data_IF_743183882630
#
_entry.id   IF_743183882630
#
_cell.length_a   1.000
_cell.length_b   1.000
_cell.length_c   1.000
_cell.angle_alpha   90.00
_cell.angle_beta   90.00
_cell.angle_gamma   90.00
#
_symmetry.space_group_name_H-M   'P 1'
#
loop_
_entity.id
_entity.type
_entity.pdbx_description
1 polymer ?
#
# COMPACT_ATOMS: atom_id res chain seq x y z
N UNK A 1 -0.26 9.20 25.78
CA UNK A 1 -0.51 8.34 24.14
C UNK A 1 -0.03 6.84 24.80
N UNK A 2 -0.66 5.82 24.17
CA UNK A 2 -0.25 4.39 24.15
C UNK A 2 0.39 4.06 23.88
N UNK A 3 1.68 3.09 24.28
CA UNK A 3 2.69 2.42 23.83
C UNK A 3 2.02 1.62 22.29
N UNK A 4 2.86 1.19 21.64
CA UNK A 4 2.46 0.42 20.49
C UNK A 4 2.32 -1.18 21.40
N UNK A 5 3.12 -1.79 22.41
CA UNK A 5 2.50 -2.63 23.35
C UNK A 5 0.74 -2.83 23.39
N UNK A 6 1.01 -1.31 24.34
CA UNK A 6 -0.79 -1.28 24.88
C UNK A 6 -1.72 -1.18 23.95
N UNK A 7 -1.18 -0.99 22.29
CA UNK A 7 -2.47 -0.93 21.24
C UNK A 7 -2.44 -2.41 20.80
N UNK A 8 -1.52 -3.26 20.85
CA UNK A 8 -1.36 -4.30 20.49
C UNK A 8 -2.05 -5.38 21.60
N UNK A 9 -1.50 -5.02 22.44
CA UNK A 9 -2.50 -5.56 23.99
C UNK A 9 -4.38 -5.38 23.67
N UNK A 10 -4.56 -4.20 23.43
CA UNK A 10 -6.20 -4.13 23.73
C UNK A 10 -6.62 -4.41 22.41
N UNK A 11 -6.38 -4.29 21.51
CA UNK A 11 -6.26 -5.39 19.58
C UNK A 11 -6.87 -6.33 20.01
N UNK A 12 -5.48 -7.14 20.55
CA UNK A 12 -5.45 -8.43 20.85
C UNK A 12 -7.12 -8.69 21.86
N UNK A 13 -7.00 -8.30 22.99
CA UNK A 13 -8.32 -8.79 23.39
C UNK A 13 -9.49 -8.07 23.62
N UNK A 14 -9.45 -7.26 22.59
CA UNK A 14 -10.91 -7.13 21.90
C UNK A 14 -11.84 -8.42 20.54
N UNK A 15 -10.01 -8.75 20.06
CA UNK A 15 -10.03 -9.67 18.82
C UNK A 15 -10.42 -11.06 19.45
N UNK A 16 -9.94 -11.58 20.73
CA UNK A 16 -10.31 -12.38 21.03
C UNK A 16 -11.78 -12.84 21.57
N UNK A 17 -12.61 -11.56 22.44
CA UNK A 17 -13.85 -11.70 22.69
C UNK A 17 -15.01 -11.60 21.01
N UNK A 18 -14.01 -10.85 20.09
CA UNK A 18 -15.48 -10.20 19.10
C UNK A 18 -14.99 -11.05 17.73
N UNK A 19 -13.59 -11.32 17.41
CA UNK A 19 -13.08 -11.55 16.12
C UNK A 19 -11.94 -12.88 16.19
N UNK A 20 -12.71 -13.97 16.45
CA UNK A 20 -11.31 -15.14 16.50
C UNK A 20 -10.69 -15.30 15.56
N UNK A 21 -10.93 -14.74 13.97
CA UNK A 21 -9.62 -14.80 13.43
C UNK A 21 -8.53 -14.02 13.36
N UNK A 22 -9.23 -12.79 13.53
CA UNK A 22 -8.14 -11.74 13.67
C UNK A 22 -7.39 -12.17 14.51
N UNK A 23 -7.91 -12.74 15.77
CA UNK A 23 -7.11 -12.63 16.98
C UNK A 23 -5.75 -13.99 16.60
N UNK A 24 -6.19 -15.07 16.00
CA UNK A 24 -5.29 -15.88 15.88
C UNK A 24 -4.21 -15.49 14.37
N UNK A 25 -4.65 -14.69 13.77
CA UNK A 25 -3.89 -14.16 13.24
C UNK A 25 -2.97 -13.64 13.87
N UNK A 26 -2.98 -12.71 14.85
CA UNK A 26 -2.04 -11.79 15.60
C UNK A 26 -1.28 -12.27 16.21
N UNK A 27 -2.25 -13.26 17.29
CA UNK A 27 -1.60 -14.14 17.74
C UNK A 27 0.04 -14.76 16.97
N UNK A 28 -0.27 -15.52 16.36
CA UNK A 28 0.49 -16.34 15.35
C UNK A 28 1.39 -15.60 14.88
N UNK A 29 1.69 -14.32 14.41
CA UNK A 29 2.48 -13.12 14.40
C UNK A 29 2.73 -12.28 15.12
N UNK A 30 2.84 -11.67 16.22
CA UNK A 30 2.88 -10.72 17.61
C UNK A 30 3.82 -9.66 16.51
N UNK A 31 4.91 -9.67 16.20
CA UNK A 31 6.04 -8.71 15.37
C UNK A 31 5.07 -8.48 14.29
N UNK A 32 4.54 -9.08 13.34
CA UNK A 32 4.20 -8.54 12.17
C UNK A 32 2.70 -7.68 12.73
N UNK A 33 1.87 -8.26 13.55
CA UNK A 33 1.08 -7.36 13.70
C UNK A 33 1.11 -5.94 14.73
N UNK A 34 2.37 -5.82 15.79
CA UNK A 34 2.69 -4.66 16.17
C UNK A 34 3.32 -3.86 15.02
N UNK A 35 3.61 -4.26 13.92
CA UNK A 35 4.69 -3.33 12.56
C UNK A 35 3.15 -2.56 11.78
N UNK A 36 2.29 -3.36 11.58
CA UNK A 36 1.14 -3.15 11.12
C UNK A 36 0.50 -1.91 11.97
N UNK A 37 0.26 -2.04 13.19
CA UNK A 37 -0.22 -1.30 14.06
C UNK A 37 0.41 -0.34 14.76
N UNK A 38 1.51 0.23 14.18
CA UNK A 38 2.43 1.37 14.50
C UNK A 38 2.74 1.88 13.09
N UNK A 39 2.23 1.57 11.74
CA UNK A 39 2.31 2.76 10.80
C UNK A 39 2.04 3.44 10.66
N UNK A 40 2.68 4.68 10.51
CA UNK A 40 2.23 6.20 10.51
C UNK A 40 2.02 6.88 12.42
N UNK A 41 2.28 6.06 12.98
CA UNK A 41 1.67 6.56 14.36
C UNK A 41 3.19 7.54 14.77
N UNK A 42 4.17 6.96 14.46
CA UNK A 42 5.50 8.29 14.79
C UNK A 42 5.45 9.49 14.14
N UNK A 43 4.40 9.70 12.95
CA UNK A 43 4.11 10.87 12.15
C UNK A 43 4.05 12.63 12.66
N UNK A 44 4.44 13.24 12.20
CA UNK A 44 3.87 15.09 13.19
C UNK A 44 2.40 14.70 13.00
N UNK A 45 1.75 14.61 12.50
CA UNK A 45 0.27 14.51 12.27
C UNK A 45 0.03 13.08 12.07
N UNK A 46 -0.48 11.80 12.88
CA UNK A 46 -0.76 10.61 12.61
C UNK A 46 -2.45 10.45 12.45
N UNK A 47 -2.26 9.59 11.61
CA UNK A 47 -3.82 9.37 10.40
C UNK A 47 -4.72 8.91 11.79
N UNK A 48 -5.99 9.32 11.75
CA UNK A 48 -7.11 8.82 12.55
C UNK A 48 -7.68 7.88 12.17
N UNK A 49 -7.18 6.88 11.35
CA UNK A 49 -7.94 5.68 10.41
C UNK A 49 -8.66 4.63 11.34
N UNK A 50 -8.41 4.56 12.42
CA UNK A 50 -9.43 3.50 13.53
C UNK A 50 -9.93 4.56 14.42
N UNK A 51 -11.21 4.76 14.01
CA UNK A 51 -12.47 5.46 15.10
C UNK A 51 -12.54 4.95 15.73
N UNK A 52 -12.87 3.35 15.45
CA UNK A 52 -13.47 2.15 15.99
C UNK A 52 -13.14 0.91 15.94
N UNK A 53 -13.57 -0.01 16.86
CA UNK A 53 -12.92 -1.57 16.69
C UNK A 53 -13.23 -2.04 15.57
N UNK A 54 -14.39 -1.69 14.73
CA UNK A 54 -15.05 -2.66 14.36
C UNK A 54 -14.44 -2.23 12.71
N UNK A 55 -13.23 -0.94 12.48
CA UNK A 55 -12.59 -0.59 11.11
C UNK A 55 -11.31 -1.57 11.42
N UNK A 56 -10.89 -2.24 12.44
CA UNK A 56 -9.44 -2.49 12.58
C UNK A 56 -9.34 -3.88 11.74
N UNK A 57 -10.20 -4.29 11.50
CA UNK A 57 -10.09 -5.55 10.39
C UNK A 57 -10.19 -4.67 9.13
N UNK A 58 -11.06 -3.89 8.89
CA UNK A 58 -10.85 -3.50 7.30
C UNK A 58 -9.22 -2.75 6.60
N UNK A 59 -8.64 -1.89 8.31
CA UNK A 59 -7.70 -1.60 7.86
C UNK A 59 -6.66 -2.54 7.92
N UNK A 60 -6.18 -3.55 8.70
CA UNK A 60 -5.48 -4.96 8.57
C UNK A 60 -5.17 -5.92 7.32
N UNK A 61 -6.64 -5.64 6.75
CA UNK A 61 -6.94 -6.90 6.05
C UNK A 61 -6.09 -7.60 4.65
N UNK A 62 -5.71 -6.38 3.90
CA UNK A 62 -4.88 -6.27 3.54
C UNK A 62 -3.35 -6.76 3.44
N UNK A 63 -2.88 -7.08 4.98
CA UNK A 63 -2.17 -7.40 5.51
C UNK A 63 -2.01 -8.90 5.36
N UNK A 64 -2.94 -9.47 5.22
CA UNK A 64 -3.26 -11.08 5.40
C UNK A 64 -3.96 -11.84 4.17
N UNK A 65 -3.63 -12.56 3.73
CA UNK A 65 -4.03 -13.32 2.51
C UNK A 65 -5.17 -14.18 2.90
N UNK A 66 -5.34 -14.05 4.01
CA UNK A 66 -6.23 -14.93 4.65
C UNK A 66 -8.06 -14.12 4.58
N UNK A 67 -7.29 -12.15 4.53
CA UNK A 67 -8.90 -11.40 4.75
C UNK A 67 -8.75 -10.51 3.45
N UNK A 68 -8.08 -10.56 2.91
CA UNK A 68 -7.65 -10.43 1.55
C UNK A 68 -7.74 -10.46 0.25
N UNK A 69 -9.20 -9.53 -0.06
CA UNK A 69 -9.81 -9.81 -1.46
C UNK A 69 -9.42 -8.93 -2.83
N UNK A 70 -8.63 -9.35 -3.60
CA UNK A 70 -8.12 -8.42 -4.30
C UNK A 70 -9.29 -7.77 -5.32
N UNK A 71 -8.88 -6.60 -5.20
CA UNK A 71 -9.74 -5.64 -6.13
C UNK A 71 -8.69 -4.89 -6.95
N UNK A 72 -8.34 -4.87 -8.35
CA UNK A 72 -7.14 -4.33 -9.18
C UNK A 72 -7.95 -3.06 -10.35
N UNK A 73 -9.46 -2.42 -9.62
CA UNK A 73 -10.00 -1.45 -10.63
C UNK A 73 -9.30 -0.42 -10.62
N UNK A 74 -9.44 0.00 -11.94
CA UNK A 74 -8.31 1.79 -11.86
C UNK A 74 -9.70 2.64 -11.74
N UNK A 75 -9.10 3.68 -11.44
CA UNK A 75 -9.80 5.00 -11.94
C UNK A 75 -9.81 5.43 -12.78
N UNK A 76 -10.87 5.81 -13.13
CA UNK A 76 -11.16 6.33 -14.75
C UNK A 76 -10.45 6.61 -15.91
N UNK A 77 -9.56 7.58 -15.32
CA UNK A 77 -8.64 7.99 -16.21
C UNK A 77 -7.56 7.55 -16.28
N UNK A 78 -7.06 6.24 -15.52
CA UNK A 78 -6.23 5.62 -15.75
C UNK A 78 -6.18 4.06 -16.88
N UNK A 79 -5.89 4.24 -17.49
CA UNK A 79 -5.60 3.34 -18.50
C UNK A 79 -4.53 1.98 -18.26
N UNK A 80 -4.61 0.83 -18.35
CA UNK A 80 -4.81 -0.45 -18.28
C UNK A 80 -3.67 -0.54 -18.25
N UNK A 81 -3.41 -0.14 -20.12
CA UNK A 81 -1.73 -0.57 -20.45
C UNK A 81 -0.96 0.87 -19.88
N UNK A 82 -1.29 1.34 -19.76
CA UNK A 82 -0.22 2.50 -18.92
C UNK A 82 -0.12 1.60 -17.29
N UNK A 83 -1.28 0.84 -16.64
CA UNK A 83 -0.86 0.60 -15.37
C UNK A 83 -0.26 -0.80 -15.70
N UNK A 84 0.02 -1.19 -16.56
CA UNK A 84 0.61 -2.21 -17.07
C UNK A 84 2.31 -2.26 -17.27
N UNK A 85 2.36 -1.04 -17.78
CA UNK A 85 3.87 -0.59 -17.80
C UNK A 85 4.31 -0.24 -16.89
N UNK A 86 3.52 0.87 -15.97
CA UNK A 86 3.83 1.43 -14.75
C UNK A 86 4.34 -0.03 -14.01
N UNK A 87 3.57 -1.06 -13.50
CA UNK A 87 3.97 -1.90 -12.99
C UNK A 87 5.24 -2.92 -13.78
N UNK A 88 5.26 -3.37 -14.61
CA UNK A 88 6.27 -4.04 -15.15
C UNK A 88 7.29 -3.41 -14.95
N UNK A 89 7.99 -2.09 -14.72
CA UNK A 89 9.28 -1.69 -15.22
C UNK A 89 9.42 -1.30 -13.40
N UNK A 90 8.48 -0.89 -12.51
CA UNK A 90 8.37 -1.26 -11.17
C UNK A 90 8.86 -2.17 -10.53
N UNK A 91 8.53 -3.64 -11.45
CA UNK A 91 9.15 -5.07 -10.68
C UNK A 91 10.45 -4.87 -10.68
N UNK A 92 11.13 -4.16 -12.14
CA UNK A 92 12.23 -4.12 -12.19
C UNK A 92 13.30 -3.18 -11.62
N UNK A 93 12.94 -2.28 -10.43
CA UNK A 93 13.77 -1.70 -10.07
C UNK A 93 13.34 -1.47 -8.06
N UNK A 94 11.96 -2.00 -8.11
CA UNK A 94 11.98 -2.26 -6.68
C UNK A 94 12.88 -3.26 -5.80
N UNK A 95 13.35 -3.07 -4.37
CA UNK A 95 13.94 -3.31 -4.22
C UNK A 95 13.77 -3.22 -2.21
N UNK A 96 13.64 -3.86 -1.58
CA UNK A 96 13.40 -4.09 0.14
C UNK A 96 14.72 -3.57 1.26
N UNK A 97 15.55 -3.15 0.18
CA UNK A 97 17.07 -2.50 0.91
C UNK A 97 16.86 -0.91 0.60
N UNK A 98 16.18 -0.12 -0.03
CA UNK A 98 16.10 0.87 -0.25
C UNK A 98 15.47 1.83 0.86
N UNK A 99 15.89 2.97 1.22
CA UNK A 99 15.51 3.84 2.37
C UNK A 99 14.10 4.45 1.80
N UNK A 100 13.25 4.76 2.41
CA UNK A 100 12.21 5.95 1.74
C UNK A 100 12.34 6.46 0.59
N UNK A 101 13.08 7.47 1.21
CA UNK A 101 13.82 8.52 -0.20
C UNK A 101 14.20 7.38 -1.14
N UNK A 102 15.13 6.70 -1.63
CA UNK A 102 15.63 6.34 -2.31
C UNK A 102 14.59 5.49 -3.27
N UNK A 103 13.63 4.44 -2.53
CA UNK A 103 12.44 4.27 -2.87
C UNK A 103 11.40 5.06 -3.74
N UNK A 104 11.16 6.18 -3.17
CA UNK A 104 10.35 7.35 -4.22
C UNK A 104 11.06 8.00 -5.43
N UNK A 105 12.79 8.17 -4.92
CA UNK A 105 13.02 8.58 -6.33
C UNK A 105 13.15 7.61 -7.37
N UNK A 106 13.01 6.13 -7.29
CA UNK A 106 12.35 5.34 -8.47
C UNK A 106 11.36 5.60 -8.38
N UNK A 107 10.30 5.94 -7.83
CA UNK A 107 8.95 6.14 -8.52
C UNK A 107 8.73 7.38 -9.51
N UNK A 108 9.69 8.21 -8.80
CA UNK A 108 9.69 9.75 -9.71
C UNK A 108 10.65 9.74 -11.36
N UNK A 109 11.05 8.84 -11.24
CA UNK A 109 11.93 8.38 -12.47
C UNK A 109 11.12 7.14 -13.15
N UNK A 110 10.24 6.04 -12.52
CA UNK A 110 9.76 5.76 -13.14
C UNK A 110 8.66 6.27 -13.96
N UNK A 111 8.14 7.73 -13.58
CA UNK A 111 6.90 8.84 -13.86
C UNK A 111 7.24 8.63 -15.27
N UNK A 112 8.42 9.17 -15.49
CA UNK A 112 9.33 10.28 -16.44
C UNK A 112 9.78 9.03 -17.46
N UNK A 113 9.96 7.59 -17.31
CA UNK A 113 9.93 6.44 -18.10
C UNK A 113 8.41 6.23 -18.87
N UNK A 114 7.75 6.67 -18.35
CA UNK A 114 6.16 5.98 -18.62
C UNK A 114 5.00 7.13 -19.02
N UNK A 115 5.82 8.35 -19.60
CA UNK A 115 5.04 9.65 -20.02
C UNK A 115 4.10 9.73 -18.91
N UNK A 116 4.66 9.75 -17.82
CA UNK A 116 3.82 11.02 -16.37
C UNK A 116 5.15 11.85 -15.61
N UNK A 117 4.67 12.70 -15.32
CA UNK A 117 5.44 13.85 -14.63
C UNK A 117 5.36 13.75 -13.47
N UNK A 118 6.93 13.59 -12.59
CA UNK A 118 7.28 13.65 -11.06
C UNK A 118 6.40 14.88 -10.39
N UNK A 119 6.53 15.98 -11.53
CA UNK A 119 5.62 17.48 -10.52
C UNK A 119 4.68 17.92 -11.08
N UNK A 120 3.70 17.18 -9.92
CA UNK A 120 2.03 18.03 -10.28
C UNK A 120 2.04 19.43 -10.64
N UNK A 121 3.08 20.73 -10.38
CA UNK A 121 2.84 21.31 -10.24
C UNK A 121 2.75 22.14 -12.44
N UNK A 122 4.05 20.82 -12.44
CA UNK A 122 3.80 21.06 -14.37
C UNK A 122 2.96 20.59 -15.04
N UNK A 123 2.52 19.25 -14.38
CA UNK A 123 1.67 18.50 -14.98
C UNK A 123 -0.06 19.86 -15.22
N UNK A 124 -0.55 20.25 -13.66
CA UNK A 124 -1.77 21.43 -14.05
C UNK A 124 -1.46 22.42 -14.82
N UNK A 125 0.37 23.08 -15.34
CA UNK A 125 0.23 23.53 -15.89
C UNK A 125 0.30 23.23 -17.32
N UNK A 126 0.60 22.23 -17.88
CA UNK A 126 0.88 21.58 -19.04
C UNK A 126 -0.12 20.27 -19.09
N UNK A 127 -1.38 19.75 -19.08
CA UNK A 127 -1.86 18.14 -18.40
C UNK A 127 -1.98 17.89 -19.76
N UNK A 128 -2.00 18.51 -21.05
CA UNK A 128 -2.15 18.01 -22.39
C UNK A 128 -0.67 17.18 -22.93
N UNK A 129 0.56 17.32 -21.99
CA UNK A 129 2.13 17.16 -22.57
C UNK A 129 2.22 15.21 -21.48
N UNK A 130 1.64 14.98 -20.51
CA UNK A 130 1.93 13.95 -19.96
C UNK A 130 -0.08 13.16 -19.78
N UNK A 131 0.81 11.55 -19.29
CA UNK A 131 -0.41 11.08 -19.31
C UNK A 131 -0.91 11.14 -17.56
N UNK A 132 -0.38 11.79 -16.89
CA UNK A 132 -0.53 12.21 -15.46
C UNK A 132 0.66 12.04 -14.60
N UNK A 133 0.56 12.52 -13.68
CA UNK A 133 1.66 12.40 -12.38
C UNK A 133 1.97 11.43 -11.46
N UNK A 134 2.86 11.68 -10.62
CA UNK A 134 3.32 11.15 -9.81
C UNK A 134 2.57 10.33 -8.68
N UNK A 135 1.22 11.12 -8.61
CA UNK A 135 -0.06 10.86 -7.72
C UNK A 135 -0.50 9.58 -8.88
N UNK A 136 -0.52 9.40 -10.05
CA UNK A 136 -1.52 8.37 -10.77
C UNK A 136 -0.23 7.05 -10.74
N UNK A 137 1.13 7.20 -11.16
CA UNK A 137 1.76 6.20 -10.48
C UNK A 137 1.84 5.53 -8.99
N UNK A 138 1.98 6.58 -8.16
CA UNK A 138 1.50 6.12 -7.26
C UNK A 138 0.27 5.03 -6.34
N UNK A 139 -0.98 5.91 -7.29
CA UNK A 139 -1.92 4.76 -7.18
C UNK A 139 -2.17 3.76 -7.85
N UNK A 140 -1.50 3.11 -8.61
CA UNK A 140 -1.50 1.87 -9.50
C UNK A 140 -0.27 0.92 -8.47
N UNK A 141 0.39 1.30 -8.44
CA UNK A 141 1.36 1.06 -7.47
C UNK A 141 0.60 0.55 -5.91
N UNK A 142 -0.39 1.37 -5.11
CA UNK A 142 -1.12 0.76 -4.16
C UNK A 142 -2.04 0.21 -4.44
N UNK A 143 -2.73 0.40 -5.64
CA UNK A 143 -3.74 -0.64 -5.68
C UNK A 143 -3.36 -1.90 -5.91
N UNK A 144 -1.99 -2.52 -7.03
CA UNK A 144 -1.34 -3.61 -7.12
C UNK A 144 -1.32 -4.14 -5.81
N UNK A 145 -0.71 -3.59 -4.54
CA UNK A 145 -0.45 -3.62 -2.98
C UNK A 145 -1.65 -3.93 -2.37
N UNK A 146 -2.34 -3.05 -2.16
CA UNK A 146 -3.29 -2.99 -1.46
C UNK A 146 -4.65 -3.71 -1.69
N UNK A 147 -5.21 -2.76 -3.09
CA UNK A 147 -6.79 -3.02 -3.56
C UNK A 147 -7.08 -2.14 -3.18
N UNK A 148 -6.76 -0.72 -2.56
CA UNK A 148 -7.36 0.70 -2.47
C UNK A 148 -6.47 1.74 -2.84
N UNK A 149 -7.00 2.83 -2.99
CA UNK A 149 -6.61 3.56 -3.30
C UNK A 149 -5.92 4.85 -2.00
N UNK A 150 -6.75 4.38 -0.83
CA UNK A 150 -6.07 5.22 -0.09
C UNK A 150 -5.86 4.26 1.21
N UNK A 151 -4.41 4.18 1.68
CA UNK A 151 -3.85 3.64 2.21
C UNK A 151 -3.06 4.43 3.41
N UNK A 152 -2.54 3.74 4.90
CA UNK A 152 -1.54 4.45 5.29
C UNK A 152 -0.44 4.36 4.30
N UNK A 153 1.02 4.64 5.16
CA UNK A 153 2.40 4.85 4.09
C UNK A 153 2.70 4.01 3.10
N UNK A 154 2.72 3.19 1.70
CA UNK A 154 3.02 2.62 1.05
C UNK A 154 3.91 1.61 1.27
N UNK A 155 5.12 2.71 1.70
CA UNK A 155 6.61 2.28 1.76
C UNK A 155 6.74 1.34 2.96
N UNK A 156 6.19 1.40 3.59
CA UNK A 156 6.14 0.56 5.31
C UNK A 156 5.12 -0.57 5.13
N UNK A 157 3.75 -0.34 4.62
CA UNK A 157 2.85 -1.61 4.11
C UNK A 157 3.79 -2.80 3.26
N UNK A 158 5.13 -2.22 2.17
CA UNK A 158 5.78 -2.88 1.60
C UNK A 158 6.68 -3.91 2.30
N UNK A 159 7.24 -3.00 3.28
CA UNK A 159 8.22 -3.68 4.16
C UNK A 159 7.52 -4.64 4.91
N UNK A 160 6.59 -4.58 5.55
CA UNK A 160 5.78 -5.40 6.61
C UNK A 160 5.12 -6.60 5.61
N UNK A 161 5.18 -6.51 3.98
CA UNK A 161 4.50 -7.53 3.26
C UNK A 161 5.95 -8.55 3.14
N UNK A 162 6.93 -8.02 2.57
CA UNK A 162 7.97 -8.33 2.18
C UNK A 162 7.92 -8.75 1.00
N UNK A 163 9.12 -8.91 -0.02
CA UNK A 163 9.41 -8.70 -1.24
C UNK A 163 8.59 -10.08 -2.06
N UNK A 164 8.58 -11.04 -1.47
CA UNK A 164 7.95 -12.16 -2.48
C UNK A 164 6.11 -11.63 -2.47
N UNK A 165 5.71 -11.49 -1.08
CA UNK A 165 4.26 -11.22 -1.52
C UNK A 165 4.07 -9.58 -2.20
N UNK A 166 5.40 -8.69 -2.16
CA UNK A 166 5.16 -7.40 -3.42
C UNK A 166 5.07 -8.04 -4.69
N UNK A 167 6.32 -8.59 -4.91
CA UNK A 167 6.07 -9.03 -6.33
C UNK A 167 4.90 -10.10 -6.66
N UNK A 168 4.83 -10.78 -6.03
CA UNK A 168 3.58 -11.89 -6.26
C UNK A 168 1.95 -11.08 -6.17
N UNK A 169 1.80 -10.05 -5.74
CA UNK A 169 0.59 -9.21 -6.05
C UNK A 169 0.49 -8.18 -7.31
N UNK A 170 2.30 -7.58 -7.58
CA UNK A 170 2.28 -7.11 -8.82
C UNK A 170 2.04 -8.00 -9.71
N UNK A 171 2.74 -9.36 -10.24
CA UNK A 171 2.10 -10.12 -11.18
C UNK A 171 0.85 -11.03 -11.01
N UNK A 172 -0.22 -10.95 -10.36
CA UNK A 172 -1.17 -10.72 -10.32
C UNK A 172 -2.49 -10.30 -10.64
N UNK A 173 -1.35 -8.29 -10.70
CA UNK A 173 -2.63 -7.68 -10.98
C UNK A 173 -2.04 -7.51 -12.65
N UNK A 174 -1.03 -7.30 -12.84
CA UNK A 174 -0.60 -7.43 -14.10
C UNK A 174 -1.14 -8.16 -14.73
N UNK A 175 -1.41 -9.91 -14.54
CA UNK A 175 -2.13 -10.74 -14.66
C UNK A 175 -3.71 -10.51 -15.12
N UNK A 176 -4.09 -9.90 -14.07
CA UNK A 176 -5.20 -9.47 -14.34
C UNK A 176 -5.94 -7.96 -15.17
N UNK A 177 -5.04 -7.34 -15.73
CA UNK A 177 -5.20 -6.20 -16.91
C UNK A 177 -4.86 -6.84 -18.11
N UNK A 178 -4.10 -7.94 -17.75
CA UNK A 178 -4.16 -9.17 -19.43
C UNK A 178 -5.37 -9.92 -19.77
N UNK A 179 -5.96 -9.98 -18.93
CA UNK A 179 -6.94 -11.19 -18.79
C UNK A 179 -8.32 -10.05 -20.02
#
# INVERSE_FOLDING_TARGET
DMTNEQVYDLVVAWAKEYNEKLYNLFVADSEKAKAILNIDRDNPKPRKDIACWEEVENYVSFFYNELYTPDATLPEHIAKEDAIEILTKYKEVYSANDSKEEWFNKIKELCSACGFTPNVKEYKQNPDAFKGHVGDVSTVIRIAITSRTNTPDLYYIMQVLGVDEVMNRIDNTINSYKA
#
